data_IF_129421132755
#
_entry.id   IF_129421132755
#
_cell.length_a   1.000
_cell.length_b   1.000
_cell.length_c   1.000
_cell.angle_alpha   90.00
_cell.angle_beta   90.00
_cell.angle_gamma   90.00
#
_symmetry.space_group_name_H-M   'P 1'
#
loop_
_entity.id
_entity.type
_entity.pdbx_description
1 polymer ?
#
# COMPACT_ATOMS: atom_id res chain seq x y z
N UNK A 1 22.39 2.94 15.41
CA UNK A 1 21.33 4.06 14.95
C UNK A 1 20.49 3.79 15.91
N UNK A 2 19.75 4.93 16.48
CA UNK A 2 18.73 5.03 17.48
C UNK A 2 17.55 4.67 16.37
N UNK A 3 16.97 3.57 16.92
CA UNK A 3 15.34 2.85 16.96
C UNK A 3 14.22 3.65 17.65
N UNK A 4 13.42 3.81 17.51
CA UNK A 4 11.63 3.95 18.04
C UNK A 4 11.37 2.27 18.44
N UNK A 5 10.99 1.89 19.67
CA UNK A 5 10.82 0.98 20.00
C UNK A 5 11.21 -0.42 19.61
N UNK A 6 12.81 -0.71 19.84
CA UNK A 6 13.58 -1.77 19.29
C UNK A 6 12.73 -3.07 19.07
N UNK A 7 11.90 -3.33 19.83
CA UNK A 7 11.43 -4.60 19.98
C UNK A 7 9.93 -4.72 19.26
N UNK A 8 9.42 -3.74 18.56
CA UNK A 8 8.38 -3.81 17.60
C UNK A 8 8.42 -4.45 16.50
N UNK A 9 9.52 -4.64 15.61
CA UNK A 9 10.42 -5.59 14.94
C UNK A 9 10.08 -6.94 15.28
N UNK A 10 10.48 -7.35 16.58
CA UNK A 10 10.42 -8.42 17.06
C UNK A 10 9.28 -8.92 17.25
N UNK A 11 8.34 -8.33 17.89
CA UNK A 11 6.83 -8.14 17.94
C UNK A 11 5.49 -8.50 16.95
N UNK A 12 6.31 -7.63 15.85
CA UNK A 12 5.60 -7.93 14.36
C UNK A 12 5.84 -9.53 13.84
N UNK A 13 7.67 -9.88 13.75
CA UNK A 13 7.66 -11.03 13.55
C UNK A 13 7.22 -12.18 14.52
N UNK A 14 6.63 -12.05 15.94
CA UNK A 14 6.00 -13.28 16.34
C UNK A 14 4.99 -13.49 16.00
N UNK A 15 3.97 -12.61 15.47
CA UNK A 15 2.75 -12.83 14.89
C UNK A 15 2.53 -12.92 13.39
N UNK A 16 3.59 -12.83 12.91
CA UNK A 16 3.70 -12.93 11.19
C UNK A 16 3.28 -13.54 11.08
N UNK A 17 2.25 -14.09 9.76
CA UNK A 17 1.32 -14.78 9.07
C UNK A 17 0.72 -16.06 10.26
N UNK A 18 0.12 -15.56 11.69
CA UNK A 18 -0.25 -16.44 12.86
C UNK A 18 -1.40 -16.26 12.53
N UNK A 19 -2.66 -17.54 13.18
CA UNK A 19 -4.05 -17.35 12.66
C UNK A 19 -4.24 -16.91 13.61
N UNK A 20 -3.56 -16.93 15.17
CA UNK A 20 -4.06 -16.51 16.53
C UNK A 20 -4.90 -15.08 16.78
N UNK A 21 -4.40 -14.17 16.11
CA UNK A 21 -5.24 -12.93 15.81
C UNK A 21 -6.36 -12.77 15.11
N UNK A 22 -6.50 -13.64 14.56
CA UNK A 22 -7.72 -13.64 13.74
C UNK A 22 -9.00 -13.18 14.16
N UNK A 23 -9.71 -12.09 13.15
CA UNK A 23 -10.77 -11.50 13.60
C UNK A 23 -11.92 -11.82 12.25
N UNK A 24 -12.75 -12.02 12.89
CA UNK A 24 -13.85 -12.13 11.69
C UNK A 24 -14.58 -11.43 10.78
N UNK A 25 -14.20 -9.76 11.17
CA UNK A 25 -14.44 -8.80 10.57
C UNK A 25 -13.54 -8.74 8.72
N UNK A 26 -12.75 -9.30 9.10
CA UNK A 26 -11.78 -9.51 7.66
C UNK A 26 -12.46 -9.70 6.81
N UNK A 27 -13.95 -10.74 6.60
CA UNK A 27 -14.38 -11.43 5.88
C UNK A 27 -15.49 -10.22 5.52
N UNK A 28 -15.59 -9.41 5.82
CA UNK A 28 -16.56 -8.20 5.89
C UNK A 28 -16.02 -7.17 5.06
N UNK A 29 -14.71 -7.08 4.97
CA UNK A 29 -13.23 -6.42 4.57
C UNK A 29 -13.12 -6.96 3.11
N UNK A 30 -13.14 -8.02 3.10
CA UNK A 30 -13.06 -8.75 1.70
C UNK A 30 -14.15 -8.81 0.81
N UNK A 31 -15.51 -8.71 1.30
CA UNK A 31 -16.68 -8.57 0.62
C UNK A 31 -16.93 -7.37 0.37
N UNK A 32 -16.36 -6.25 0.95
CA UNK A 32 -16.49 -4.90 0.74
C UNK A 32 -15.35 -5.17 -0.66
N UNK A 33 -14.31 -5.38 -0.55
CA UNK A 33 -13.14 -5.53 -1.77
C UNK A 33 -14.14 -5.80 -3.05
N UNK A 34 -14.81 -7.23 -2.92
CA UNK A 34 -15.15 -7.88 -3.74
C UNK A 34 -16.12 -6.98 -4.45
N UNK A 35 -17.41 -6.38 -3.48
CA UNK A 35 -18.09 -5.58 -4.52
C UNK A 35 -17.57 -4.00 -5.18
N UNK A 36 -16.82 -3.57 -4.54
CA UNK A 36 -15.96 -2.67 -5.32
C UNK A 36 -15.73 -2.69 -6.47
N UNK A 37 -14.81 -3.66 -6.73
CA UNK A 37 -14.46 -4.00 -8.02
C UNK A 37 -15.33 -4.65 -8.81
N UNK A 38 -16.19 -5.62 -8.52
CA UNK A 38 -17.72 -5.76 -9.30
C UNK A 38 -18.58 -5.27 -9.54
N UNK A 39 -18.69 -4.21 -8.76
CA UNK A 39 -19.30 -2.54 -9.10
C UNK A 39 -19.02 -2.06 -10.35
N UNK A 40 -17.32 -2.01 -10.05
CA UNK A 40 -17.22 -1.45 -11.10
C UNK A 40 -16.57 -2.35 -12.66
N UNK A 41 -16.95 -3.49 -12.57
CA UNK A 41 -16.66 -3.96 -13.85
C UNK A 41 -17.99 -4.29 -14.06
N UNK A 42 -19.22 -4.54 -13.92
CA UNK A 42 -20.61 -4.15 -14.05
C UNK A 42 -20.76 -2.93 -15.20
N UNK A 43 -19.98 -1.44 -14.51
CA UNK A 43 -20.16 -0.16 -15.01
C UNK A 43 -19.15 -0.16 -16.26
N UNK A 44 -18.39 -1.19 -16.30
CA UNK A 44 -17.18 -1.21 -17.91
C UNK A 44 -16.00 0.05 -17.71
N UNK A 45 -15.56 0.05 -16.15
CA UNK A 45 -15.05 1.08 -15.69
C UNK A 45 -13.80 0.56 -15.45
N UNK A 46 -12.86 0.78 -16.36
CA UNK A 46 -11.75 -0.17 -16.44
C UNK A 46 -10.90 0.99 -16.27
N UNK A 47 -10.90 2.26 -16.18
CA UNK A 47 -9.48 2.86 -15.86
C UNK A 47 -9.50 3.19 -14.16
N UNK A 48 -10.91 3.11 -13.96
CA UNK A 48 -10.89 3.09 -11.87
C UNK A 48 -10.23 1.40 -11.61
N UNK A 49 -10.47 0.55 -12.40
CA UNK A 49 -9.95 -0.94 -11.83
C UNK A 49 -8.02 -0.84 -12.05
N UNK A 50 -7.72 -0.12 -13.31
CA UNK A 50 -6.47 -0.09 -13.63
C UNK A 50 -5.50 1.25 -12.51
N UNK A 51 -6.36 1.83 -11.87
CA UNK A 51 -5.67 2.58 -11.10
C UNK A 51 -5.90 2.33 -9.44
N UNK A 52 -6.80 1.38 -9.07
CA UNK A 52 -6.68 0.60 -8.31
C UNK A 52 -5.82 -0.63 -8.09
N UNK A 53 -5.58 -1.63 -9.48
CA UNK A 53 -4.70 -2.23 -9.29
C UNK A 53 -3.33 -1.96 -9.36
N UNK A 54 -3.28 -0.67 -10.14
CA UNK A 54 -1.56 -0.17 -9.85
C UNK A 54 -1.06 0.55 -8.53
N UNK A 55 -2.13 1.13 -8.03
CA UNK A 55 -1.60 1.47 -6.42
C UNK A 55 -1.69 0.42 -5.89
N UNK A 56 -2.23 -0.72 -5.67
CA UNK A 56 -2.25 -1.83 -4.77
C UNK A 56 -0.98 -2.98 -4.93
N UNK A 57 -0.35 -3.17 -6.68
CA UNK A 57 1.06 -3.54 -6.84
C UNK A 57 2.19 -2.86 -6.15
N UNK A 58 1.87 -1.20 -6.36
CA UNK A 58 3.21 -0.36 -5.73
C UNK A 58 3.37 -0.55 -4.87
N UNK A 59 1.86 -1.00 -3.86
CA UNK A 59 2.04 -0.82 -2.60
C UNK A 59 2.56 -2.33 -2.01
N UNK A 60 2.34 -3.44 -2.84
CA UNK A 60 3.28 -4.96 -2.26
C UNK A 60 4.33 -4.67 -2.45
N UNK A 61 5.50 -3.76 -4.04
CA UNK A 61 6.40 -3.87 -3.91
C UNK A 61 6.95 -3.08 -2.69
N UNK A 62 6.21 -2.20 -2.47
CA UNK A 62 6.98 -0.99 -1.34
C UNK A 62 7.04 -2.18 0.49
N UNK A 63 5.99 -3.10 0.60
CA UNK A 63 5.99 -3.67 1.73
C UNK A 63 6.96 -4.81 1.61
N UNK A 64 7.12 -5.26 0.10
CA UNK A 64 8.34 -6.75 -0.10
C UNK A 64 9.61 -6.14 0.06
N UNK A 65 9.78 -4.77 -0.04
CA UNK A 65 10.83 -3.64 -0.01
C UNK A 65 11.23 -3.50 1.46
N UNK A 66 10.13 -3.50 2.37
CA UNK A 66 10.33 -3.16 3.60
C UNK A 66 10.62 -4.19 4.49
N UNK A 67 9.86 -5.39 3.96
CA UNK A 67 10.06 -7.08 4.88
C UNK A 67 11.84 -7.15 4.26
N UNK A 68 12.27 -7.26 3.16
CA UNK A 68 13.59 -7.39 2.60
C UNK A 68 14.42 -6.71 3.62
N UNK A 69 14.66 -5.04 3.39
CA UNK A 69 15.18 -4.27 4.68
C UNK A 69 15.11 -4.81 5.88
N UNK A 70 13.99 -5.28 6.77
CA UNK A 70 14.37 -5.87 8.06
C UNK A 70 14.69 -7.06 7.89
N UNK A 71 14.62 -7.88 7.07
CA UNK A 71 15.58 -9.18 6.90
C UNK A 71 17.55 -8.58 7.19
N UNK A 72 17.86 -7.52 5.99
CA UNK A 72 19.20 -7.88 5.56
C UNK A 72 19.38 -6.26 7.31
N UNK A 73 18.69 -5.75 7.60
CA UNK A 73 19.31 -4.86 8.51
C UNK A 73 18.65 -5.26 10.41
N UNK A 74 18.03 -5.78 9.96
CA UNK A 74 17.54 -6.56 11.90
C UNK A 74 16.16 -5.92 11.69
N UNK A 75 15.96 -4.47 11.48
CA UNK A 75 14.57 -3.43 11.31
C UNK A 75 13.93 -3.22 10.12
N UNK A 76 12.88 -3.21 10.12
CA UNK A 76 11.98 -2.54 8.83
C UNK A 76 12.22 -1.21 9.03
N UNK A 77 11.94 -0.29 8.25
CA UNK A 77 11.32 1.19 7.85
C UNK A 77 9.87 1.52 8.84
N UNK A 78 9.03 0.14 8.69
CA UNK A 78 8.16 0.33 9.69
C UNK A 78 7.40 -1.05 9.70
N UNK A 79 6.59 -1.40 10.76
CA UNK A 79 6.26 -2.23 11.38
C UNK A 79 4.38 -2.43 12.00
N UNK A 80 4.13 -3.71 11.87
CA UNK A 80 2.88 -3.60 12.39
C UNK A 80 2.96 -4.52 13.58
N UNK A 81 3.26 -4.44 14.91
CA UNK A 81 3.52 -5.43 15.81
C UNK A 81 2.43 -5.77 16.52
N UNK A 82 1.06 -5.24 16.37
CA UNK A 82 0.04 -5.88 16.89
C UNK A 82 -1.14 -4.88 16.46
N UNK A 83 -2.53 -5.26 16.87
CA UNK A 83 -3.82 -5.13 16.41
C UNK A 83 -3.99 -5.16 14.87
N UNK A 84 -3.15 -6.12 14.23
CA UNK A 84 -4.52 -6.81 12.80
C UNK A 84 -4.68 -8.27 13.14
N UNK A 85 -5.27 -8.29 12.42
CA UNK A 85 -6.45 -9.84 12.72
C UNK A 85 -5.33 -10.88 11.66
N UNK A 86 -4.35 -10.10 10.81
CA UNK A 86 -4.02 -10.94 10.32
C UNK A 86 -2.20 -10.35 9.72
N UNK A 87 -1.25 -10.44 9.87
CA UNK A 87 -0.16 -10.06 9.87
C UNK A 87 0.31 -10.60 8.40
N UNK A 88 0.86 -9.93 7.37
CA UNK A 88 1.52 -10.43 5.81
C UNK A 88 2.17 -10.79 5.71
N UNK A 89 3.22 -8.99 5.97
CA UNK A 89 4.02 -9.07 6.03
C UNK A 89 4.51 -8.29 7.53
N UNK A 90 5.96 -7.93 7.43
CA UNK A 90 6.23 -6.82 8.89
C UNK A 90 5.38 -5.84 9.22
N UNK A 91 5.50 -5.05 7.94
CA UNK A 91 4.73 -3.57 8.08
C UNK A 91 3.17 -3.73 7.51
N UNK A 92 2.94 -4.67 6.78
CA UNK A 92 1.23 -4.85 6.48
C UNK A 92 0.67 -5.75 7.12
N UNK A 93 -0.89 -5.67 7.70
CA UNK A 93 -1.87 -6.29 7.86
C UNK A 93 -2.87 -6.80 6.47
N UNK A 94 -3.61 -7.55 6.85
CA UNK A 94 -4.89 -7.75 6.14
C UNK A 94 -5.75 -6.67 5.82
N UNK A 95 -5.58 -5.72 6.90
CA UNK A 95 -6.70 -4.31 6.21
C UNK A 95 -5.97 -3.70 5.97
N UNK A 96 -4.72 -3.28 5.92
CA UNK A 96 -4.01 -2.38 5.28
C UNK A 96 -4.29 -2.67 3.89
N UNK A 97 -3.78 -3.82 3.66
CA UNK A 97 -3.98 -4.51 2.35
C UNK A 97 -5.08 -3.97 1.54
N UNK A 98 -6.03 -4.73 2.55
CA UNK A 98 -7.69 -4.44 1.57
C UNK A 98 -7.65 -3.09 1.24
N UNK A 99 -7.38 -1.87 2.29
CA UNK A 99 -7.77 -0.84 1.97
C UNK A 99 -7.12 0.04 1.44
N UNK A 100 -5.50 -0.32 0.85
CA UNK A 100 -4.91 -0.04 -0.31
C UNK A 100 -5.21 -0.65 -1.73
N UNK A 101 -5.76 -2.23 -1.56
CA UNK A 101 -6.16 -2.64 -2.66
C UNK A 101 -7.47 -1.94 -3.63
N UNK A 102 -8.31 -0.82 -2.32
CA UNK A 102 -9.40 -0.26 -3.11
C UNK A 102 -9.17 1.26 -3.23
N UNK A 103 -7.85 1.51 -2.16
CA UNK A 103 -7.87 3.34 -2.57
C UNK A 103 -7.59 3.86 -3.81
N UNK A 104 -6.96 3.40 -4.89
CA UNK A 104 -6.48 3.77 -5.95
C UNK A 104 -7.72 4.38 -6.77
N UNK A 105 -8.80 2.86 -6.85
CA UNK A 105 -9.68 3.21 -7.67
C UNK A 105 -10.99 3.96 -6.83
N UNK A 106 -10.74 4.43 -5.71
CA UNK A 106 -11.87 5.08 -5.22
C UNK A 106 -11.47 6.07 -5.04
N UNK A 107 -10.24 6.92 -4.91
CA UNK A 107 -9.65 8.14 -4.68
C UNK A 107 -10.00 8.43 -6.93
N UNK A 108 -9.04 7.84 -7.73
CA UNK A 108 -9.46 8.11 -9.28
C UNK A 108 -10.90 8.56 -9.59
N UNK A 109 -11.69 8.05 -8.89
CA UNK A 109 -13.15 9.03 -8.65
C UNK A 109 -13.23 10.93 -8.61
N UNK A 110 -12.03 11.20 -8.21
CA UNK A 110 -12.22 12.54 -7.61
C UNK A 110 -11.50 13.26 -8.90
N UNK A 111 -10.51 12.98 -9.81
CA UNK A 111 -9.73 13.26 -10.76
C UNK A 111 -11.06 14.31 -11.86
N UNK A 112 -10.69 15.47 -12.21
CA UNK A 112 -10.85 16.10 -13.08
C UNK A 112 -11.48 15.01 -14.53
N UNK A 113 -12.38 15.33 -15.25
CA UNK A 113 -12.71 14.33 -16.42
C UNK A 113 -11.54 14.74 -17.33
N UNK A 114 -11.03 16.05 -17.57
CA UNK A 114 -9.98 16.49 -18.67
C UNK A 114 -8.51 16.45 -17.85
N UNK A 115 -7.69 15.37 -17.84
CA UNK A 115 -6.94 14.73 -17.61
C UNK A 115 -5.28 16.10 -17.65
N UNK A 116 -5.70 17.00 -18.80
CA UNK A 116 -4.73 18.41 -19.03
C UNK A 116 -5.29 19.79 -18.64
N UNK A 117 -6.13 19.45 -17.51
CA UNK A 117 -6.37 20.76 -16.58
C UNK A 117 -5.29 21.12 -16.13
N UNK A 118 -5.04 21.98 -15.73
CA UNK A 118 -4.06 22.63 -14.86
C UNK A 118 -4.91 23.49 -13.87
N UNK A 119 -4.35 22.96 -12.32
CA UNK A 119 -5.09 24.17 -11.42
C UNK A 119 -3.76 24.54 -10.75
N UNK A 120 -4.16 26.23 -10.75
CA UNK A 120 -2.97 27.13 -10.17
C UNK A 120 -1.69 26.71 -11.07
N UNK A 121 -1.83 26.33 -11.95
CA UNK A 121 -0.60 25.97 -13.25
C UNK A 121 -0.16 24.80 -12.90
N UNK A 122 -0.58 23.74 -11.88
CA UNK A 122 0.45 22.31 -11.47
C UNK A 122 -0.94 21.09 -12.52
N UNK A 123 0.24 20.46 -13.17
CA UNK A 123 -1.01 19.29 -13.67
C UNK A 123 -2.27 18.84 -12.77
N UNK A 124 -3.48 18.36 -12.67
CA UNK A 124 -4.26 18.03 -11.63
C UNK A 124 -3.98 16.44 -11.05
N UNK A 125 -3.31 15.78 -12.05
CA UNK A 125 -3.29 14.65 -11.53
C UNK A 125 -2.08 14.50 -10.64
N UNK A 126 -0.96 15.08 -10.82
CA UNK A 126 0.09 15.60 -9.93
C UNK A 126 -0.57 15.97 -8.39
N UNK A 127 -1.20 17.12 -8.98
CA UNK A 127 -1.84 17.79 -7.79
C UNK A 127 -2.96 17.01 -7.07
N UNK A 128 -3.49 16.33 -7.21
CA UNK A 128 -4.23 15.25 -6.64
C UNK A 128 -3.73 14.04 -6.04
N UNK A 129 -2.54 13.55 -6.88
CA UNK A 129 -1.72 12.32 -6.21
C UNK A 129 -0.86 12.67 -4.88
N UNK A 130 -0.63 14.30 -4.92
CA UNK A 130 0.37 14.88 -3.66
C UNK A 130 -0.38 15.13 -3.03
N UNK A 131 -1.79 15.54 -3.26
CA UNK A 131 -3.37 16.12 -1.87
C UNK A 131 -3.42 14.72 -1.05
N UNK A 132 -3.34 13.22 -2.14
CA UNK A 132 -4.06 12.46 -1.66
C UNK A 132 -2.93 11.48 -0.62
N UNK A 133 -1.43 11.50 -0.90
CA UNK A 133 -0.36 11.32 -0.88
C UNK A 133 -0.51 12.16 0.71
N UNK A 134 -0.53 13.07 1.26
CA UNK A 134 -0.91 14.31 2.55
C UNK A 134 -1.75 13.98 3.36
N UNK A 135 -2.55 13.20 2.71
CA UNK A 135 -4.01 12.80 3.49
C UNK A 135 -3.23 11.51 4.08
N UNK A 136 -3.07 10.22 3.44
CA UNK A 136 -2.65 9.54 3.73
C UNK A 136 -1.49 9.28 4.60
N UNK A 137 -0.57 10.35 4.67
CA UNK A 137 0.83 10.55 5.70
C UNK A 137 0.11 10.89 7.12
N UNK A 138 -0.82 11.93 6.65
CA UNK A 138 -1.57 12.89 8.10
C UNK A 138 -2.10 11.69 8.65
N UNK A 139 -3.24 10.85 7.71
CA UNK A 139 -3.98 9.47 8.47
C UNK A 139 -3.15 8.50 9.28
N UNK A 140 -1.82 8.44 8.82
CA UNK A 140 -0.70 7.30 9.21
C UNK A 140 -0.27 7.92 10.80
N UNK A 141 -0.04 9.37 10.49
CA UNK A 141 0.58 10.02 12.03
C UNK A 141 -0.64 9.41 13.34
N UNK A 142 -1.58 9.03 12.88
CA UNK A 142 -2.82 8.25 14.11
C UNK A 142 -2.15 7.30 14.20
N UNK A 143 -1.90 6.66 13.53
CA UNK A 143 -1.70 4.94 13.43
C UNK A 143 -0.78 4.56 14.29
N UNK A 144 0.56 5.85 13.75
CA UNK A 144 2.02 5.44 14.82
C UNK A 144 1.68 6.37 16.32
N UNK A 145 1.08 6.93 16.44
CA UNK A 145 0.48 7.30 18.05
C UNK A 145 0.16 6.50 18.81
N UNK A 146 -0.70 5.08 18.03
CA UNK A 146 -1.14 4.10 18.64
C UNK A 146 -0.09 2.80 19.03
N UNK A 147 0.12 2.09 19.62
CA UNK A 147 0.92 0.78 19.51
C UNK A 147 0.83 -0.43 18.89
N UNK A 148 0.22 0.08 17.32
CA UNK A 148 -0.62 -1.10 16.16
C UNK A 148 0.45 -1.04 15.10
N UNK A 149 1.10 0.03 14.93
CA UNK A 149 1.92 0.91 13.86
C UNK A 149 3.36 1.85 14.48
N UNK A 150 4.05 1.56 14.24
CA UNK A 150 5.49 1.79 14.41
C UNK A 150 6.69 2.29 13.15
N UNK A 151 6.80 3.33 13.14
CA UNK A 151 8.20 3.78 12.32
C UNK A 151 9.60 4.11 12.96
N UNK A 152 10.47 2.83 12.55
CA UNK A 152 11.09 2.17 13.50
C UNK A 152 12.71 3.14 13.52
N UNK A 153 12.47 3.59 12.62
CA UNK A 153 13.89 4.89 12.86
C UNK A 153 13.63 5.97 12.84
N UNK A 154 14.39 6.96 13.63
CA UNK A 154 14.13 7.78 13.63
C UNK A 154 13.80 8.98 12.84
N UNK A 155 14.73 8.97 11.89
CA UNK A 155 14.23 9.35 10.66
C UNK A 155 13.31 9.29 9.82
N UNK A 156 12.48 7.91 9.79
CA UNK A 156 11.68 7.64 8.94
C UNK A 156 10.10 7.73 9.71
N UNK A 157 9.08 8.75 8.74
CA UNK A 157 8.09 9.34 9.79
C UNK A 157 7.18 10.06 8.61
N UNK A 158 6.18 10.71 9.42
CA UNK A 158 5.21 11.15 7.93
C UNK A 158 5.80 11.98 6.86
N UNK A 159 7.04 12.92 7.10
CA UNK A 159 7.78 13.02 5.65
C UNK A 159 8.01 12.42 4.60
N UNK A 160 9.41 11.31 5.27
CA UNK A 160 9.52 10.41 4.53
C UNK A 160 8.40 9.48 3.59
N UNK A 161 7.81 8.74 4.58
CA UNK A 161 6.47 8.15 4.25
C UNK A 161 5.75 8.53 2.89
N UNK A 162 5.51 10.19 2.98
CA UNK A 162 4.35 10.93 2.16
C UNK A 162 5.57 11.11 1.17
N UNK A 163 6.80 11.48 1.10
CA UNK A 163 7.69 11.53 -0.25
C UNK A 163 7.60 10.13 -0.70
N UNK A 164 8.23 9.24 -0.38
CA UNK A 164 9.07 8.31 -0.61
C UNK A 164 8.02 6.54 -0.86
N UNK A 165 6.67 6.59 -0.25
CA UNK A 165 5.89 5.80 -0.54
C UNK A 165 4.66 6.24 -0.84
N UNK A 166 3.79 7.27 0.03
CA UNK A 166 2.66 7.60 -1.11
C UNK A 166 2.36 8.64 -2.21
N UNK A 167 3.30 9.51 -2.31
CA UNK A 167 3.61 9.86 -3.67
C UNK A 167 3.88 8.75 -4.56
N UNK A 168 4.48 7.78 -4.29
CA UNK A 168 4.25 7.32 -5.74
C UNK A 168 3.09 6.29 -6.11
N UNK A 169 2.73 5.64 -4.93
CA UNK A 169 1.38 4.99 -4.83
C UNK A 169 0.33 5.65 -5.44
N UNK A 170 0.03 7.07 -5.14
CA UNK A 170 -1.03 7.64 -6.12
C UNK A 170 -0.32 8.03 -7.61
N UNK A 171 0.83 8.50 -7.57
CA UNK A 171 1.19 9.09 -9.23
C UNK A 171 1.18 7.29 -9.75
N UNK A 172 1.04 6.14 -9.08
CA UNK A 172 1.16 5.34 -10.05
C UNK A 172 -0.70 4.78 -10.13
N UNK A 173 -1.40 5.29 -9.37
CA UNK A 173 -2.95 5.37 -9.31
C UNK A 173 -3.13 6.05 -10.44
N UNK A 174 -3.05 7.47 -10.61
CA UNK A 174 -3.70 8.67 -11.41
C UNK A 174 -2.67 8.65 -12.43
N UNK A 175 -1.86 8.57 -12.80
CA UNK A 175 -1.46 7.91 -13.98
C UNK A 175 -1.96 7.14 -15.12
N UNK A 176 -1.83 6.25 -14.24
CA UNK A 176 -2.36 4.68 -14.88
C UNK A 176 -3.90 4.88 -15.25
N UNK A 177 -4.44 5.15 -14.68
CA UNK A 177 -5.67 5.98 -14.79
C UNK A 177 -6.28 6.03 -16.33
N UNK A 178 -5.09 6.89 -17.08
CA UNK A 178 -5.24 8.02 -18.10
C UNK A 178 -4.58 7.27 -19.37
N UNK A 179 -3.86 5.78 -18.96
CA UNK A 179 -2.84 5.73 -19.89
C UNK A 179 -3.66 4.62 -20.51
N UNK A 180 -3.19 4.26 -22.18
CA UNK A 180 -3.49 3.63 -23.02
C UNK A 180 -3.95 1.88 -22.23
N UNK A 181 -4.76 1.19 -22.57
CA UNK A 181 -5.07 -0.05 -22.02
C UNK A 181 -3.77 -1.16 -22.09
N UNK A 182 -3.23 -0.92 -23.36
CA UNK A 182 -2.13 -1.96 -23.34
C UNK A 182 -0.74 -1.42 -22.19
N UNK A 183 -0.90 -0.42 -22.00
CA UNK A 183 0.54 0.80 -21.04
C UNK A 183 -0.14 0.26 -19.89
N UNK A 184 -1.52 0.40 -19.42
CA UNK A 184 -1.94 0.31 -18.26
C UNK A 184 -1.62 -1.66 -17.69
N UNK A 185 -1.78 -2.73 -18.40
CA UNK A 185 -1.64 -4.07 -18.55
C UNK A 185 -0.26 -4.21 -18.06
N UNK A 186 0.44 -3.42 -19.10
CA UNK A 186 2.03 -3.84 -18.99
C UNK A 186 2.50 -3.24 -17.59
N UNK A 187 2.24 -2.39 -17.23
CA UNK A 187 2.88 -1.89 -16.07
C UNK A 187 2.17 -2.68 -14.85
N UNK A 188 0.72 -2.95 -14.94
CA UNK A 188 0.28 -3.61 -13.88
C UNK A 188 1.10 -4.99 -13.79
N UNK A 189 0.97 -6.00 -14.79
CA UNK A 189 1.43 -6.97 -14.91
C UNK A 189 2.79 -6.88 -14.57
N UNK A 190 3.65 -6.17 -14.61
CA UNK A 190 5.46 -6.14 -14.65
C UNK A 190 5.38 -5.87 -13.16
N UNK A 191 5.13 -5.04 -12.21
CA UNK A 191 4.91 -4.95 -10.81
C UNK A 191 4.63 -6.16 -10.20
N UNK A 192 3.23 -6.35 -10.74
CA UNK A 192 2.66 -7.59 -9.68
C UNK A 192 3.27 -8.67 -10.33
N UNK A 193 3.79 -8.87 -11.43
CA UNK A 193 4.90 -9.74 -11.95
C UNK A 193 6.07 -10.51 -11.00
N UNK A 194 6.49 -8.99 -10.51
CA UNK A 194 7.92 -8.79 -9.92
C UNK A 194 7.38 -9.14 -8.19
N UNK A 195 6.29 -8.86 -7.77
CA UNK A 195 5.92 -9.00 -6.08
C UNK A 195 5.36 -10.19 -6.12
N UNK A 196 4.87 -11.50 -6.85
CA UNK A 196 4.95 -12.40 -7.36
C UNK A 196 5.91 -13.35 -6.86
N UNK A 197 6.95 -12.89 -7.60
CA UNK A 197 8.36 -14.18 -8.13
C UNK A 197 8.83 -13.56 -6.46
N UNK A 198 8.88 -11.95 -6.49
CA UNK A 198 9.61 -11.96 -4.99
C UNK A 198 9.00 -12.71 -4.30
N UNK A 199 7.40 -12.61 -3.86
CA UNK A 199 7.12 -13.54 -2.55
C UNK A 199 7.09 -15.48 -2.91
N UNK A 200 7.27 -15.72 -4.36
CA UNK A 200 7.72 -16.89 -3.96
C UNK A 200 8.86 -17.30 -3.62
N UNK A 201 10.13 -16.35 -4.20
CA UNK A 201 11.77 -16.67 -3.80
C UNK A 201 11.75 -16.49 -2.20
N UNK A 202 11.41 -14.91 -1.85
CA UNK A 202 11.42 -14.57 -0.73
C UNK A 202 10.98 -15.07 0.49
N UNK A 203 9.29 -15.09 0.58
CA UNK A 203 8.45 -15.96 1.69
C UNK A 203 8.64 -17.18 1.75
N UNK A 204 8.49 -17.90 -0.07
CA UNK A 204 8.06 -19.46 -0.14
C UNK A 204 9.25 -20.20 0.36
N UNK A 205 10.43 -19.74 -0.81
CA UNK A 205 11.61 -20.51 -0.93
C UNK A 205 13.12 -20.35 0.24
N UNK A 206 13.04 -18.89 0.20
CA UNK A 206 13.81 -19.23 1.09
C UNK A 206 13.84 -18.33 2.99
N UNK A 207 12.16 -18.35 2.45
CA UNK A 207 11.93 -17.90 4.41
C UNK A 207 12.49 -16.39 4.97
N UNK A 208 12.84 -15.84 3.94
CA UNK A 208 13.31 -14.65 4.68
C UNK A 208 11.99 -13.14 4.61
N UNK A 209 10.97 -13.62 4.45
CA UNK A 209 9.72 -12.48 4.95
C UNK A 209 8.82 -12.99 4.68
#
# INVERSE_FOLDING_TARGET
MQLNNPEATASALSILRSGETFQWYVITLLALVVYVYTNEYSKKNWRGIAAGLALYSVHWFFEIGNALIQHFSGHALWTVPTGTAWLLLVGVGIELSFMFSIAGLVLSKTLPEDPKLRIFGVPNRLLFAVGNAAFFSFVEIFLAMTPTFVWVYQWWGALPVFITVYIPFFLAAFYCYDWQPKRQIAFIATIAGIDIVAMIVFAGILGWI
#
